data_IF_431701950280
#
_entry.id   IF_431701950280
#
_cell.length_a   1.000
_cell.length_b   1.000
_cell.length_c   1.000
_cell.angle_alpha   90.00
_cell.angle_beta   90.00
_cell.angle_gamma   90.00
#
_symmetry.space_group_name_H-M   'P 1'
#
loop_
_entity.id
_entity.type
_entity.pdbx_description
1 polymer ?
#
# COMPACT_ATOMS: atom_id res chain seq x y z
N UNK A 1 3.08 27.91 74.69
CA UNK A 1 2.91 28.61 74.00
C UNK A 1 2.49 28.77 72.66
N UNK A 2 0.98 28.36 72.47
CA UNK A 2 -0.36 28.96 72.72
C UNK A 2 -0.70 29.04 71.02
N UNK A 3 -1.07 29.04 69.90
CA UNK A 3 -2.00 28.86 69.40
C UNK A 3 -2.51 30.07 68.96
N UNK A 4 -2.67 30.45 68.12
CA UNK A 4 -4.34 31.27 67.32
C UNK A 4 -4.66 30.64 66.14
N UNK A 5 -6.17 30.37 66.15
CA UNK A 5 -6.74 30.54 64.55
C UNK A 5 -8.15 31.05 64.79
N UNK A 6 -8.31 31.70 63.86
CA UNK A 6 -9.37 32.71 63.86
C UNK A 6 -9.75 33.44 62.28
N UNK A 7 -10.70 32.40 61.91
CA UNK A 7 -12.01 32.78 61.77
C UNK A 7 -11.94 34.52 60.59
N UNK A 8 -12.78 34.84 59.23
CA UNK A 8 -14.44 34.10 59.09
C UNK A 8 -14.66 34.43 57.52
N UNK A 9 -15.81 33.88 57.45
CA UNK A 9 -16.07 34.13 55.62
C UNK A 9 -17.04 35.04 55.83
N UNK A 10 -17.81 35.55 54.48
CA UNK A 10 -19.25 34.89 54.12
C UNK A 10 -19.53 34.88 52.89
N UNK A 11 -20.35 33.62 52.99
CA UNK A 11 -22.00 34.12 52.49
C UNK A 11 -21.98 33.60 50.60
N UNK A 12 -22.23 32.28 50.61
CA UNK A 12 -22.70 32.09 49.12
C UNK A 12 -24.69 32.87 49.62
N UNK A 13 -25.13 33.04 48.24
CA UNK A 13 -26.17 32.76 47.68
C UNK A 13 -26.32 33.90 46.27
N UNK A 14 -26.53 33.27 45.28
CA UNK A 14 -27.23 33.21 44.24
C UNK A 14 -27.60 34.49 43.14
N UNK A 15 -27.23 34.29 42.39
CA UNK A 15 -28.13 34.61 40.76
C UNK A 15 -28.28 34.13 40.01
N UNK A 16 -29.02 33.39 39.41
CA UNK A 16 -29.25 32.65 38.25
C UNK A 16 -29.07 33.53 37.27
N UNK A 17 -28.75 32.98 35.65
CA UNK A 17 -29.48 32.62 34.60
C UNK A 17 -28.48 31.95 33.63
N UNK A 18 -29.13 31.20 32.49
CA UNK A 18 -28.55 30.81 31.44
C UNK A 18 -27.27 30.72 30.96
N UNK A 19 -26.89 29.69 30.44
CA UNK A 19 -25.95 29.71 29.24
C UNK A 19 -24.59 29.50 29.15
N UNK A 20 -23.87 28.37 29.89
CA UNK A 20 -22.33 28.01 29.07
C UNK A 20 -23.09 27.77 27.53
N UNK A 21 -22.48 29.14 27.06
CA UNK A 21 -22.20 28.88 25.09
C UNK A 21 -20.76 27.90 25.11
N UNK A 22 -20.62 27.04 24.26
CA UNK A 22 -19.97 25.83 23.59
C UNK A 22 -18.96 26.26 23.23
N UNK A 23 -18.40 27.65 23.70
CA UNK A 23 -17.20 28.70 22.90
C UNK A 23 -15.92 27.77 22.59
N UNK A 24 -15.35 26.43 23.04
CA UNK A 24 -14.30 25.76 23.13
C UNK A 24 -14.30 24.98 22.05
N UNK A 25 -15.74 24.89 22.21
CA UNK A 25 -15.84 23.65 20.18
C UNK A 25 -16.21 24.44 19.17
N UNK A 26 -16.16 25.62 19.06
CA UNK A 26 -16.27 26.39 17.86
C UNK A 26 -15.02 26.85 17.75
N UNK A 27 -14.41 27.81 18.63
CA UNK A 27 -13.30 28.21 18.16
C UNK A 27 -12.51 27.12 17.50
N UNK A 28 -12.24 25.92 17.91
CA UNK A 28 -11.26 24.62 17.31
C UNK A 28 -11.52 24.28 15.53
N UNK A 29 -13.06 24.45 15.39
CA UNK A 29 -13.84 24.14 14.35
C UNK A 29 -13.05 25.39 13.29
N UNK A 30 -13.25 26.75 14.02
CA UNK A 30 -12.68 27.58 13.07
C UNK A 30 -11.40 27.79 12.76
N UNK A 31 -10.29 27.77 13.35
CA UNK A 31 -9.42 27.05 13.60
C UNK A 31 -8.77 25.75 12.54
N UNK A 32 -9.96 24.49 12.18
CA UNK A 32 -9.77 23.32 11.22
C UNK A 32 -10.08 24.18 10.30
N UNK A 33 -10.94 25.03 9.69
CA UNK A 33 -11.30 25.09 8.78
C UNK A 33 -10.61 25.81 7.83
N UNK A 34 -9.76 27.02 8.40
CA UNK A 34 -9.00 27.62 8.24
C UNK A 34 -7.94 27.23 7.32
N UNK A 35 -7.20 26.07 7.59
CA UNK A 35 -6.33 25.54 7.21
C UNK A 35 -6.54 24.80 5.91
N UNK A 36 -7.32 24.31 5.42
CA UNK A 36 -7.83 23.55 4.50
C UNK A 36 -8.50 25.03 3.14
N UNK A 37 -9.06 25.82 3.94
CA UNK A 37 -8.93 27.24 2.75
C UNK A 37 -7.75 27.61 2.33
N UNK A 38 -7.00 27.36 3.59
CA UNK A 38 -5.49 28.07 3.17
C UNK A 38 -5.30 27.36 1.97
N UNK A 39 -5.20 25.93 2.23
CA UNK A 39 -4.16 25.15 1.40
C UNK A 39 -5.35 25.18 -0.08
N UNK A 40 -6.34 25.28 -0.38
CA UNK A 40 -7.16 25.81 -1.21
C UNK A 40 -6.93 26.77 -2.26
N UNK A 41 -6.25 27.98 -1.34
CA UNK A 41 -6.41 28.96 -1.91
C UNK A 41 -4.55 29.23 -1.95
N UNK A 42 -3.52 28.74 -1.64
CA UNK A 42 -2.37 28.10 -1.78
C UNK A 42 -2.35 27.60 -3.44
N UNK A 43 -3.23 26.03 -3.33
CA UNK A 43 -3.38 25.71 -4.75
C UNK A 43 -3.74 26.35 -5.91
N UNK A 44 -4.76 26.92 -5.67
CA UNK A 44 -5.03 28.14 -6.65
C UNK A 44 -4.56 28.92 -7.80
N UNK A 45 -3.38 29.46 -6.74
CA UNK A 45 -2.65 30.69 -7.42
C UNK A 45 -0.98 30.01 -7.32
N UNK A 46 -0.94 28.66 -7.31
CA UNK A 46 0.16 28.47 -7.93
C UNK A 46 0.77 27.62 -8.86
N UNK A 47 -0.63 27.44 -9.67
CA UNK A 47 -0.19 27.09 -11.33
C UNK A 47 -0.55 27.60 -12.01
N UNK A 48 0.01 28.71 -12.71
CA UNK A 48 0.01 29.48 -13.68
C UNK A 48 -0.23 29.22 -15.60
N UNK A 49 -0.58 27.66 -15.71
CA UNK A 49 -0.50 27.23 -16.75
C UNK A 49 -2.24 26.49 -17.50
N UNK A 50 -2.49 26.69 -17.72
CA UNK A 50 -3.86 26.25 -18.26
C UNK A 50 -3.71 24.73 -18.58
N UNK A 51 -3.81 24.00 -17.57
CA UNK A 51 -3.94 22.52 -17.60
C UNK A 51 -5.22 22.04 -17.92
N UNK A 52 -5.70 21.71 -19.01
CA UNK A 52 -7.26 21.11 -19.19
C UNK A 52 -7.58 19.84 -18.26
N UNK A 53 -6.79 19.23 -17.31
CA UNK A 53 -7.04 18.37 -16.03
C UNK A 53 -7.34 19.21 -15.04
N UNK A 54 -6.95 20.63 -15.23
CA UNK A 54 -7.35 20.96 -13.44
C UNK A 54 -8.41 20.98 -12.72
N UNK A 55 -9.46 20.80 -13.62
CA UNK A 55 -10.81 21.04 -12.76
C UNK A 55 -11.19 19.72 -12.69
N UNK A 56 -10.42 18.36 -13.46
CA UNK A 56 -11.13 16.75 -12.92
C UNK A 56 -10.13 17.28 -11.63
N UNK A 57 -8.58 17.08 -11.30
CA UNK A 57 -7.85 16.73 -10.44
C UNK A 57 -8.20 17.85 -9.06
N UNK A 58 -8.97 19.15 -9.21
CA UNK A 58 -9.59 19.84 -8.06
C UNK A 58 -10.50 19.62 -7.89
N UNK A 59 -11.33 18.59 -8.58
CA UNK A 59 -12.79 18.50 -8.31
C UNK A 59 -12.40 16.77 -7.29
N UNK A 60 -11.45 16.07 -7.85
CA UNK A 60 -11.34 14.53 -7.28
C UNK A 60 -11.10 14.95 -5.86
N UNK A 61 -9.91 16.10 -5.90
CA UNK A 61 -9.08 16.56 -4.89
C UNK A 61 -10.13 17.35 -3.24
N UNK A 62 -10.95 17.89 -3.76
CA UNK A 62 -12.15 18.71 -3.12
C UNK A 62 -13.25 17.42 -2.74
N UNK A 63 -13.46 16.87 -3.59
CA UNK A 63 -14.45 15.54 -3.09
C UNK A 63 -14.13 14.67 -2.19
N UNK A 64 -12.37 14.18 -2.30
CA UNK A 64 -11.86 13.66 -1.13
C UNK A 64 -11.25 14.33 0.00
N UNK A 65 -11.45 15.59 0.17
CA UNK A 65 -11.45 16.73 1.41
C UNK A 65 -12.77 16.62 2.01
N UNK A 66 -13.57 16.79 1.17
CA UNK A 66 -15.06 16.91 1.45
C UNK A 66 -15.88 15.30 2.22
N UNK A 67 -15.40 14.37 1.27
CA UNK A 67 -15.94 13.12 2.03
C UNK A 67 -14.56 13.01 3.46
N UNK A 68 -13.98 13.36 3.25
CA UNK A 68 -12.94 13.10 4.85
C UNK A 68 -14.05 13.74 6.17
N UNK A 69 -14.10 15.19 5.87
CA UNK A 69 -14.61 15.92 6.63
C UNK A 69 -16.28 15.51 6.98
N UNK A 70 -16.47 15.11 6.02
CA UNK A 70 -18.36 14.37 6.35
C UNK A 70 -17.72 12.84 6.82
N UNK A 71 -17.07 12.23 6.90
CA UNK A 71 -16.85 11.02 7.88
C UNK A 71 -15.99 11.97 9.09
N UNK A 72 -15.61 12.68 9.56
CA UNK A 72 -15.48 12.95 10.87
C UNK A 72 -16.54 13.44 11.08
N UNK A 73 -17.42 14.70 10.33
CA UNK A 73 -18.55 15.26 11.18
C UNK A 73 -19.23 14.30 11.50
N UNK A 74 -19.59 12.56 10.70
CA UNK A 74 -20.89 11.92 11.25
C UNK A 74 -20.30 11.13 12.16
N UNK A 75 -18.40 10.96 13.03
CA UNK A 75 -17.79 10.30 13.84
C UNK A 75 -18.06 11.05 15.05
N UNK A 76 -18.26 12.98 15.01
CA UNK A 76 -18.59 13.47 15.61
C UNK A 76 -19.96 13.78 16.02
N UNK A 77 -21.03 13.40 15.19
CA UNK A 77 -22.28 14.26 15.37
C UNK A 77 -23.13 12.73 16.08
N UNK A 78 -22.39 12.09 16.50
CA UNK A 78 -23.28 10.61 17.93
C UNK A 78 -23.62 11.56 18.75
N UNK A 79 -24.77 12.04 18.99
CA UNK A 79 -24.73 12.76 20.81
C UNK A 79 -24.00 11.20 21.27
N UNK A 80 -24.35 11.47 22.36
CA UNK A 80 -24.02 10.67 23.41
C UNK A 80 -25.42 10.62 23.82
N UNK A 81 -25.78 9.36 23.89
CA UNK A 81 -27.07 9.52 24.28
C UNK A 81 -26.91 9.10 26.00
N UNK A 82 -27.62 9.57 26.89
CA UNK A 82 -27.78 9.59 28.26
C UNK A 82 -28.31 8.20 28.44
N UNK A 83 -27.49 7.41 28.96
CA UNK A 83 -28.20 5.94 29.10
C UNK A 83 -29.30 6.16 29.69
N UNK A 84 -30.84 5.63 29.24
CA UNK A 84 -31.74 5.58 30.25
C UNK A 84 -31.22 4.69 31.70
N UNK A 85 -30.65 5.48 33.24
CA UNK A 85 -30.84 4.76 34.37
C UNK A 85 -32.44 4.07 34.37
N UNK A 86 -31.63 2.64 34.33
CA UNK A 86 -33.19 1.86 34.52
C UNK A 86 -33.67 2.18 35.95
N UNK A 87 -34.84 3.19 35.92
CA UNK A 87 -35.78 2.93 36.85
C UNK A 87 -36.35 1.73 37.22
N UNK A 88 -35.63 1.07 38.60
CA UNK A 88 -35.83 0.23 39.47
C UNK A 88 -37.47 0.64 39.84
N UNK A 89 -38.91 -0.45 39.30
CA UNK A 89 -40.06 -0.08 40.02
C UNK A 89 -39.88 -0.21 41.29
N UNK A 90 -40.92 1.13 41.63
CA UNK A 90 -41.63 1.36 42.29
C UNK A 90 -41.60 0.12 44.04
N UNK A 91 -41.34 0.38 44.91
CA UNK A 91 -41.23 0.42 46.52
C UNK A 91 -41.12 1.22 47.76
N UNK A 92 -42.18 1.83 47.71
CA UNK A 92 -41.72 2.59 48.82
C UNK A 92 -42.39 1.95 49.79
N UNK A 93 -41.72 2.01 50.67
CA UNK A 93 -42.07 1.07 52.25
C UNK A 93 -41.06 2.10 53.23
N UNK A 94 -41.61 3.36 53.70
CA UNK A 94 -40.92 4.17 54.84
C UNK A 94 -40.90 3.09 55.99
N UNK A 95 -39.61 2.35 56.16
CA UNK A 95 -39.72 1.94 57.79
C UNK A 95 -38.58 2.63 58.62
N UNK A 96 -39.00 3.29 59.57
CA UNK A 96 -37.78 4.24 60.29
C UNK A 96 -36.23 3.34 60.89
N UNK A 97 -35.36 4.58 61.04
CA UNK A 97 -34.51 4.43 61.85
C UNK A 97 -34.42 4.21 63.29
N UNK A 98 -34.07 3.20 64.50
CA UNK A 98 -32.43 3.11 64.70
C UNK A 98 -32.50 2.07 64.95
N UNK A 99 -31.18 1.49 66.05
CA UNK A 99 -29.91 2.76 66.05
C UNK A 99 -28.49 1.76 65.72
N UNK A 100 -27.32 3.03 65.85
CA UNK A 100 -26.30 2.32 65.91
C UNK A 100 -25.86 1.00 66.64
N UNK A 101 -25.59 -0.17 66.08
CA UNK A 101 -24.75 -1.26 66.71
C UNK A 101 -23.83 -2.24 66.23
N UNK A 102 -22.35 -2.11 66.24
CA UNK A 102 -21.98 -3.05 65.85
C UNK A 102 -21.26 -3.66 64.38
N UNK A 103 -20.20 -2.91 63.89
CA UNK A 103 -19.25 -3.82 62.65
C UNK A 103 -19.73 -5.27 63.19
N UNK A 104 -19.85 -5.94 62.46
CA UNK A 104 -20.17 -7.33 62.19
C UNK A 104 -18.92 -6.79 60.75
N UNK A 105 -17.49 -7.88 60.98
CA UNK A 105 -17.31 -7.96 59.51
C UNK A 105 -17.62 -9.91 59.25
N UNK A 106 -18.69 -9.19 58.56
CA UNK A 106 -18.94 -10.66 57.95
C UNK A 106 -17.80 -11.19 57.22
N UNK A 107 -17.42 -12.35 57.32
CA UNK A 107 -16.85 -13.28 57.05
C UNK A 107 -16.89 -13.30 55.15
N UNK A 108 -15.89 -13.00 54.49
CA UNK A 108 -16.32 -13.11 53.34
C UNK A 108 -16.54 -14.70 52.85
N UNK A 109 -18.32 -14.70 52.94
CA UNK A 109 -18.81 -15.85 52.20
C UNK A 109 -18.26 -16.23 51.32
N UNK A 110 -17.88 -17.87 50.99
CA UNK A 110 -17.53 -19.01 50.03
C UNK A 110 -18.50 -18.11 48.61
N UNK A 111 -19.38 -18.13 48.61
CA UNK A 111 -20.57 -17.47 47.59
C UNK A 111 -20.13 -16.14 46.79
N UNK A 112 -19.52 -14.96 47.88
CA UNK A 112 -19.16 -13.79 47.59
C UNK A 112 -17.71 -13.82 46.35
N UNK A 113 -16.71 -15.31 46.84
CA UNK A 113 -16.16 -15.36 46.04
C UNK A 113 -16.77 -16.21 44.84
N UNK A 114 -17.07 -17.19 44.75
CA UNK A 114 -18.02 -17.94 43.90
C UNK A 114 -18.53 -16.56 42.78
N UNK A 115 -19.57 -15.81 42.92
CA UNK A 115 -19.79 -14.44 42.19
C UNK A 115 -18.74 -13.79 41.88
N UNK A 116 -17.75 -13.80 42.51
CA UNK A 116 -16.67 -12.48 41.36
C UNK A 116 -16.05 -13.60 40.84
N UNK A 117 -15.97 -14.53 40.71
CA UNK A 117 -15.25 -15.36 40.23
C UNK A 117 -16.37 -15.76 38.49
N UNK A 118 -17.28 -16.12 38.92
CA UNK A 118 -18.49 -16.08 38.01
C UNK A 118 -18.34 -14.68 36.81
N UNK A 119 -18.58 -13.63 37.58
CA UNK A 119 -18.23 -11.78 37.23
C UNK A 119 -17.35 -12.03 36.32
N UNK A 120 -16.11 -12.33 36.79
CA UNK A 120 -15.15 -12.47 36.38
C UNK A 120 -15.25 -13.17 34.47
N UNK A 121 -15.60 -14.39 34.84
CA UNK A 121 -15.91 -15.45 33.88
C UNK A 121 -16.62 -14.90 32.84
N UNK A 122 -17.80 -14.52 32.93
CA UNK A 122 -18.89 -13.61 32.17
C UNK A 122 -18.34 -12.38 31.68
N UNK A 123 -17.62 -11.55 32.26
CA UNK A 123 -16.92 -10.47 31.41
C UNK A 123 -15.90 -11.07 30.43
N UNK A 124 -14.61 -12.41 30.95
CA UNK A 124 -13.73 -12.65 29.68
C UNK A 124 -14.93 -13.58 28.76
N UNK A 125 -15.69 -13.95 29.22
CA UNK A 125 -16.71 -14.80 27.69
C UNK A 125 -17.02 -13.42 26.79
N UNK A 126 -17.45 -12.12 27.58
CA UNK A 126 -17.72 -10.78 26.86
C UNK A 126 -16.84 -10.42 26.21
N UNK A 127 -15.76 -10.43 26.63
CA UNK A 127 -14.47 -9.85 25.50
C UNK A 127 -14.11 -10.61 24.73
N UNK A 128 -14.46 -12.28 24.67
CA UNK A 128 -13.85 -13.25 23.51
C UNK A 128 -15.01 -12.74 22.72
N UNK A 129 -16.37 -12.66 22.58
CA UNK A 129 -17.18 -12.38 22.00
C UNK A 129 -17.37 -11.15 21.14
N UNK A 130 -17.01 -10.18 21.73
CA UNK A 130 -16.29 -9.17 21.63
C UNK A 130 -14.92 -8.64 20.19
N UNK A 131 -13.89 -10.08 20.71
CA UNK A 131 -12.83 -10.37 19.68
C UNK A 131 -13.39 -11.16 18.74
N UNK A 132 -14.70 -11.87 18.80
CA UNK A 132 -14.65 -12.60 17.47
C UNK A 132 -15.63 -11.57 16.64
N UNK A 133 -16.51 -11.28 17.07
CA UNK A 133 -17.64 -9.76 16.11
C UNK A 133 -16.48 -8.83 15.32
N UNK A 134 -14.99 -8.14 16.22
CA UNK A 134 -14.41 -7.64 15.36
C UNK A 134 -13.70 -8.68 14.79
N UNK A 135 -13.32 -9.53 14.96
CA UNK A 135 -12.60 -10.19 13.78
C UNK A 135 -13.31 -10.65 12.30
N UNK A 136 -14.77 -11.04 12.72
CA UNK A 136 -15.66 -11.44 11.99
C UNK A 136 -15.71 -10.34 11.02
N UNK A 137 -15.49 -9.02 11.24
CA UNK A 137 -15.60 -7.63 10.52
C UNK A 137 -14.53 -7.57 10.03
N UNK A 138 -13.73 -7.94 10.21
CA UNK A 138 -12.32 -7.73 9.08
C UNK A 138 -12.12 -8.70 8.33
N UNK A 139 -12.74 -9.79 8.83
CA UNK A 139 -12.74 -11.05 7.70
C UNK A 139 -14.10 -10.88 6.44
N UNK A 140 -15.05 -10.32 6.96
CA UNK A 140 -15.80 -9.50 6.15
C UNK A 140 -15.68 -8.61 4.93
N UNK A 141 -14.51 -7.33 5.60
CA UNK A 141 -14.13 -6.80 4.62
C UNK A 141 -13.45 -6.78 3.67
N UNK A 142 -12.48 -8.21 3.88
CA UNK A 142 -11.28 -8.46 3.32
C UNK A 142 -11.79 -9.82 2.29
N UNK A 143 -13.10 -9.91 2.69
CA UNK A 143 -13.81 -10.92 1.20
C UNK A 143 -14.23 -9.91 0.21
N UNK A 144 -14.83 -8.73 0.96
CA UNK A 144 -15.66 -7.46 0.21
C UNK A 144 -14.35 -7.11 -0.96
N UNK A 145 -13.43 -6.78 -0.47
CA UNK A 145 -12.48 -6.13 -0.80
C UNK A 145 -11.33 -7.09 -2.04
N UNK A 146 -11.75 -8.51 -1.83
CA UNK A 146 -11.27 -9.89 -2.58
C UNK A 146 -12.40 -9.82 -3.64
N UNK A 147 -13.70 -9.54 -3.45
CA UNK A 147 -14.85 -9.95 -4.50
C UNK A 147 -14.47 -8.88 -5.20
N UNK A 148 -14.44 -7.50 -5.24
CA UNK A 148 -14.25 -6.09 -5.49
C UNK A 148 -13.12 -5.94 -6.86
N UNK A 149 -12.13 -6.47 -5.95
CA UNK A 149 -11.16 -7.13 -6.90
C UNK A 149 -11.05 -8.56 -7.78
N UNK A 150 -11.76 -9.21 -7.86
CA UNK A 150 -12.29 -10.18 -8.80
C UNK A 150 -13.04 -10.03 -9.85
N UNK A 151 -14.22 -9.23 -9.26
CA UNK A 151 -15.30 -8.36 -10.35
C UNK A 151 -14.33 -7.25 -11.55
N UNK A 152 -13.46 -6.52 -10.55
CA UNK A 152 -12.68 -5.61 -11.83
C UNK A 152 -11.43 -6.77 -12.83
N UNK A 153 -10.92 -7.92 -12.13
CA UNK A 153 -10.12 -8.37 -13.06
C UNK A 153 -11.15 -9.44 -14.21
N UNK A 154 -12.46 -9.82 -13.65
CA UNK A 154 -13.21 -10.42 -14.51
C UNK A 154 -13.92 -9.74 -15.79
N UNK A 155 -13.67 -8.29 -15.55
CA UNK A 155 -14.51 -7.38 -16.41
C UNK A 155 -13.36 -6.57 -17.48
N UNK A 156 -11.69 -6.70 -16.97
CA UNK A 156 -10.51 -6.34 -17.75
C UNK A 156 -10.50 -7.51 -18.62
N UNK A 157 -10.69 -8.89 -18.47
CA UNK A 157 -10.92 -9.96 -19.25
C UNK A 157 -12.08 -10.18 -20.26
N UNK A 158 -13.27 -9.54 -20.11
CA UNK A 158 -14.02 -9.20 -20.59
C UNK A 158 -13.88 -8.76 -22.10
N UNK A 159 -13.38 -7.21 -21.58
CA UNK A 159 -12.69 -6.28 -22.32
C UNK A 159 -11.84 -6.95 -23.38
N UNK A 160 -10.67 -7.93 -22.93
CA UNK A 160 -9.86 -8.49 -23.84
C UNK A 160 -10.60 -9.36 -24.66
N UNK A 161 -11.72 -9.79 -24.32
CA UNK A 161 -12.24 -10.77 -25.09
C UNK A 161 -13.28 -10.10 -26.24
N UNK A 162 -13.71 -9.25 -26.16
CA UNK A 162 -14.24 -8.39 -27.03
C UNK A 162 -13.20 -7.81 -28.21
N UNK A 163 -11.81 -7.68 -27.70
CA UNK A 163 -11.28 -7.14 -28.71
C UNK A 163 -10.38 -8.37 -29.68
N UNK A 164 -9.94 -9.52 -29.08
CA UNK A 164 -9.69 -10.47 -29.73
C UNK A 164 -10.59 -11.16 -30.27
N UNK A 165 -12.30 -10.88 -29.85
CA UNK A 165 -13.73 -11.33 -30.65
C UNK A 165 -13.38 -10.41 -32.47
N UNK A 166 -13.27 -8.82 -31.71
CA UNK A 166 -13.44 -7.80 -33.09
C UNK A 166 -12.06 -8.02 -34.29
N UNK A 167 -10.76 -8.37 -33.82
CA UNK A 167 -9.91 -8.92 -34.32
C UNK A 167 -9.88 -9.87 -35.26
N UNK A 168 -10.53 -11.26 -34.94
CA UNK A 168 -10.76 -12.35 -35.46
C UNK A 168 -12.09 -11.99 -36.45
N UNK A 169 -12.85 -10.75 -36.23
CA UNK A 169 -13.63 -10.93 -37.32
C UNK A 169 -13.36 -10.15 -38.50
N UNK A 170 -12.22 -9.20 -37.81
CA UNK A 170 -11.25 -8.41 -38.84
C UNK A 170 -10.81 -9.37 -39.82
N UNK A 171 -9.85 -10.58 -39.49
CA UNK A 171 -9.00 -11.04 -39.71
C UNK A 171 -10.40 -12.20 -40.90
N UNK A 172 -10.69 -12.24 -40.24
CA UNK A 172 -11.74 -13.10 -41.02
C UNK A 172 -12.41 -12.60 -42.46
N UNK A 173 -12.54 -11.51 -42.20
CA UNK A 173 -12.99 -10.49 -43.51
C UNK A 173 -11.87 -10.04 -45.07
N UNK A 174 -10.94 -10.05 -44.24
CA UNK A 174 -9.51 -9.88 -44.73
C UNK A 174 -9.21 -11.37 -45.82
N UNK A 175 -9.63 -12.93 -44.91
CA UNK A 175 -9.51 -13.72 -45.31
C UNK A 175 -10.60 -14.07 -46.67
N UNK A 176 -11.85 -13.98 -46.40
CA UNK A 176 -12.80 -13.76 -47.25
C UNK A 176 -12.46 -12.69 -48.27
N UNK A 177 -11.80 -11.70 -48.04
CA UNK A 177 -11.44 -10.63 -49.40
C UNK A 177 -10.68 -11.14 -50.22
N UNK A 178 -9.64 -11.42 -49.27
CA UNK A 178 -8.48 -12.88 -50.26
C UNK A 178 -9.22 -13.75 -51.61
N UNK A 179 -10.18 -14.33 -50.54
CA UNK A 179 -10.04 -15.58 -51.17
C UNK A 179 -11.42 -14.82 -52.25
N UNK A 180 -11.99 -14.19 -52.35
CA UNK A 180 -12.81 -13.52 -53.70
C UNK A 180 -12.18 -13.19 -54.59
N UNK A 181 -10.86 -12.15 -54.33
CA UNK A 181 -10.06 -11.96 -55.38
C UNK A 181 -9.43 -12.96 -55.72
N UNK A 182 -8.94 -14.28 -55.50
CA UNK A 182 -8.46 -15.26 -55.92
C UNK A 182 -9.18 -16.12 -57.10
N UNK A 183 -10.87 -15.86 -56.23
CA UNK A 183 -11.65 -16.32 -57.37
C UNK A 183 -11.87 -15.99 -58.78
N UNK A 184 -11.78 -13.93 -58.60
CA UNK A 184 -12.14 -13.33 -59.65
C UNK A 184 -10.71 -13.16 -60.59
N UNK A 185 -9.36 -13.52 -60.09
CA UNK A 185 -8.21 -13.25 -60.81
C UNK A 185 -8.17 -14.85 -61.43
N UNK A 186 -8.94 -15.62 -61.31
CA UNK A 186 -8.80 -17.06 -61.90
C UNK A 186 -9.25 -17.09 -63.50
N UNK A 187 -9.79 -16.05 -63.92
CA UNK A 187 -10.41 -15.87 -65.07
C UNK A 187 -9.20 -14.70 -66.51
N UNK A 188 -8.43 -14.87 -65.85
CA UNK A 188 -7.17 -14.08 -67.13
C UNK A 188 -6.58 -15.37 -67.36
N UNK A 189 -7.13 -15.57 -68.41
CA UNK A 189 -6.02 -16.50 -69.80
C UNK A 189 -5.02 -15.96 -69.74
N UNK A 190 -3.89 -16.22 -69.48
CA UNK A 190 -1.94 -16.59 -70.76
C UNK A 190 -1.44 -15.08 -70.29
N UNK A 191 -0.48 -15.12 -68.93
CA UNK A 191 0.44 -14.42 -69.34
C UNK A 191 1.30 -14.44 -67.63
N UNK A 192 2.80 -15.15 -67.80
CA UNK A 192 3.57 -14.61 -66.69
C UNK A 192 3.38 -15.70 -65.20
N UNK A 193 2.55 -17.13 -65.31
CA UNK A 193 3.00 -17.61 -64.14
C UNK A 193 4.38 -17.99 -63.37
N UNK A 194 5.26 -17.56 -64.31
CA UNK A 194 6.68 -17.37 -63.78
C UNK A 194 6.96 -16.49 -62.98
N UNK A 195 6.84 -14.80 -63.48
CA UNK A 195 6.87 -13.97 -62.59
C UNK A 195 5.87 -13.78 -61.44
N UNK A 196 4.95 -14.55 -61.28
CA UNK A 196 3.76 -14.82 -60.45
C UNK A 196 4.78 -15.29 -59.47
N UNK A 197 5.14 -16.72 -59.78
CA UNK A 197 6.52 -17.40 -58.97
C UNK A 197 7.39 -17.27 -58.22
N UNK A 198 7.91 -16.58 -59.24
CA UNK A 198 8.95 -15.82 -58.48
C UNK A 198 8.80 -14.51 -57.64
N UNK A 199 7.76 -14.20 -57.76
CA UNK A 199 7.30 -13.06 -56.56
C UNK A 199 6.72 -13.61 -55.08
N UNK A 200 6.28 -15.03 -55.59
CA UNK A 200 5.53 -15.78 -53.92
C UNK A 200 6.74 -16.36 -53.43
N UNK A 201 7.58 -17.05 -54.39
CA UNK A 201 9.08 -17.32 -53.62
C UNK A 201 9.82 -16.04 -52.83
N UNK A 202 9.97 -14.97 -53.30
CA UNK A 202 10.33 -13.80 -52.96
C UNK A 202 9.59 -13.23 -51.69
N UNK A 203 8.50 -13.60 -51.53
CA UNK A 203 7.46 -13.46 -50.43
C UNK A 203 7.26 -14.42 -49.43
N UNK A 204 8.21 -15.44 -49.69
CA UNK A 204 7.84 -16.64 -48.79
C UNK A 204 9.12 -16.48 -48.27
N UNK A 205 10.68 -16.05 -48.53
CA UNK A 205 11.78 -15.94 -47.99
C UNK A 205 11.77 -14.98 -47.38
N UNK A 206 11.12 -13.80 -47.58
CA UNK A 206 10.85 -12.36 -46.86
C UNK A 206 9.89 -12.46 -45.55
N UNK A 207 8.74 -13.48 -45.74
CA UNK A 207 8.64 -14.08 -44.67
C UNK A 207 8.81 -14.96 -43.59
N UNK A 208 9.79 -15.82 -44.35
CA UNK A 208 10.72 -16.43 -43.17
C UNK A 208 11.71 -15.76 -42.58
N UNK A 209 12.28 -14.72 -43.27
CA UNK A 209 13.61 -13.77 -42.80
C UNK A 209 12.73 -13.10 -41.64
N UNK A 210 11.54 -12.53 -41.79
CA UNK A 210 10.59 -11.60 -41.00
C UNK A 210 10.37 -12.53 -39.71
N UNK A 211 9.66 -13.50 -39.81
CA UNK A 211 9.27 -14.85 -38.78
C UNK A 211 10.66 -15.00 -38.06
N UNK A 212 11.81 -15.15 -38.80
CA UNK A 212 13.29 -15.17 -37.85
C UNK A 212 13.67 -14.48 -36.69
N UNK A 213 13.65 -12.83 -37.38
CA UNK A 213 13.37 -11.48 -37.26
C UNK A 213 13.26 -11.48 -35.58
N UNK A 214 11.61 -12.04 -35.66
CA UNK A 214 10.80 -11.82 -34.79
C UNK A 214 11.19 -12.81 -33.31
N UNK A 215 11.71 -13.87 -34.23
CA UNK A 215 12.04 -15.04 -33.08
C UNK A 215 13.18 -14.63 -32.19
N UNK A 216 14.24 -13.86 -33.23
CA UNK A 216 15.37 -13.18 -32.69
C UNK A 216 14.61 -12.38 -31.67
N UNK A 217 13.98 -11.35 -31.76
CA UNK A 217 13.61 -9.95 -30.95
C UNK A 217 13.03 -10.79 -29.37
N UNK A 218 12.57 -11.72 -29.79
CA UNK A 218 11.30 -12.78 -28.88
C UNK A 218 12.68 -13.45 -27.94
N UNK A 219 13.59 -13.86 -28.04
CA UNK A 219 14.65 -14.74 -27.49
C UNK A 219 15.33 -13.69 -26.85
N UNK A 220 16.04 -12.17 -27.45
CA UNK A 220 16.53 -11.15 -26.80
C UNK A 220 15.64 -10.33 -25.91
N UNK A 221 14.56 -10.30 -25.78
CA UNK A 221 13.26 -10.12 -25.18
C UNK A 221 13.52 -10.87 -23.43
N UNK A 222 13.63 -11.59 -24.05
CA UNK A 222 14.00 -13.22 -22.67
C UNK A 222 15.07 -12.77 -22.08
N UNK A 223 16.04 -12.92 -22.46
CA UNK A 223 17.33 -12.61 -22.00
C UNK A 223 17.77 -11.59 -21.97
N UNK A 224 16.71 -10.64 -22.23
CA UNK A 224 17.03 -8.88 -21.18
C UNK A 224 16.06 -9.38 -19.46
N UNK A 225 14.94 -9.86 -19.31
CA UNK A 225 14.31 -10.00 -18.73
C UNK A 225 14.95 -10.95 -17.36
N UNK A 226 15.58 -12.13 -18.03
CA UNK A 226 16.69 -13.01 -17.16
C UNK A 226 17.60 -12.06 -16.66
N UNK A 227 18.44 -10.95 -17.57
CA UNK A 227 19.16 -10.24 -16.81
C UNK A 227 19.03 -9.04 -16.09
N UNK A 228 18.10 -9.27 -16.10
CA UNK A 228 17.06 -7.91 -15.03
C UNK A 228 16.50 -8.49 -14.00
N UNK A 229 16.17 -9.56 -13.67
CA UNK A 229 16.03 -10.30 -12.96
C UNK A 229 17.16 -10.85 -11.58
N UNK A 230 18.06 -11.28 -12.71
CA UNK A 230 19.37 -11.10 -11.60
C UNK A 230 19.77 -10.45 -11.11
N UNK A 231 20.22 -9.15 -12.01
CA UNK A 231 20.52 -7.86 -11.24
C UNK A 231 19.47 -7.51 -10.38
N UNK A 232 18.60 -7.44 -10.37
CA UNK A 232 17.48 -7.28 -8.87
C UNK A 232 18.03 -8.41 -8.28
N UNK A 233 18.33 -9.49 -8.08
CA UNK A 233 18.89 -10.46 -7.00
C UNK A 233 20.20 -10.13 -6.42
N UNK A 234 21.03 -9.48 -7.32
CA UNK A 234 22.00 -8.92 -7.38
C UNK A 234 22.02 -7.74 -6.23
N UNK A 235 21.30 -6.60 -6.74
CA UNK A 235 20.93 -5.28 -5.97
C UNK A 235 20.67 -5.96 -4.44
N UNK A 236 19.52 -6.89 -4.43
CA UNK A 236 19.21 -7.14 -3.29
C UNK A 236 20.05 -7.73 -2.09
N UNK A 237 20.91 -8.95 -2.42
CA UNK A 237 22.21 -9.52 -1.86
C UNK A 237 23.23 -8.34 -1.51
N UNK A 238 23.26 -7.19 -2.18
CA UNK A 238 24.07 -6.18 -1.91
C UNK A 238 23.75 -5.62 -1.21
N UNK A 239 22.66 -5.17 -1.15
CA UNK A 239 21.46 -4.52 0.19
C UNK A 239 21.88 -4.99 1.28
N UNK A 240 21.50 -6.19 1.28
CA UNK A 240 21.34 -7.34 2.74
C UNK A 240 22.95 -7.24 2.87
N UNK A 241 23.94 -7.42 2.20
CA UNK A 241 25.10 -7.26 2.69
C UNK A 241 25.91 -5.65 3.26
N UNK A 242 25.52 -4.16 2.77
CA UNK A 242 25.84 -3.44 3.23
C UNK A 242 24.72 -3.14 4.60
N UNK A 243 23.49 -3.67 4.79
CA UNK A 243 23.13 -3.71 5.96
C UNK A 243 24.03 -4.31 7.27
N UNK A 244 24.29 -5.56 6.93
CA UNK A 244 25.23 -6.17 7.85
C UNK A 244 26.07 -5.42 8.11
N UNK A 245 26.73 -4.98 6.92
CA UNK A 245 28.30 -4.38 7.30
C UNK A 245 28.09 -2.70 8.50
N UNK A 246 27.08 -2.24 7.51
CA UNK A 246 26.52 -0.99 9.24
C UNK A 246 26.23 -1.53 10.03
N UNK A 247 25.61 -2.42 10.34
CA UNK A 247 25.53 -2.71 11.75
C UNK A 247 26.58 -3.54 12.49
N UNK A 248 27.64 -3.94 11.65
CA UNK A 248 29.28 -4.17 12.12
C UNK A 248 29.74 -2.75 12.42
N UNK A 249 29.71 -1.78 11.83
CA UNK A 249 30.61 -0.60 12.06
C UNK A 249 29.36 0.57 12.89
N UNK A 250 28.03 0.12 13.82
CA UNK A 250 27.81 0.76 14.59
C UNK A 250 27.98 -0.17 15.76
N UNK A 251 28.29 -1.79 15.91
CA UNK A 251 28.54 -2.00 16.67
C UNK A 251 30.07 -2.10 17.53
N UNK A 252 31.10 -1.67 16.09
CA UNK A 252 32.35 -1.14 16.67
C UNK A 252 32.56 0.16 17.33
N UNK A 253 31.65 0.80 16.61
CA UNK A 253 31.56 2.73 17.52
C UNK A 253 31.13 2.61 18.55
N UNK A 254 30.43 1.44 19.07
CA UNK A 254 29.89 1.42 20.75
C UNK A 254 30.78 1.13 21.23
N UNK A 255 31.27 -0.35 20.82
CA UNK A 255 32.80 -0.90 21.67
C UNK A 255 33.75 0.22 21.86
N UNK A 256 34.22 0.80 20.82
CA UNK A 256 35.57 2.16 21.13
C UNK A 256 34.90 3.10 22.01
N UNK A 257 33.36 3.74 21.96
CA UNK A 257 32.89 5.06 23.35
C UNK A 257 33.28 4.26 24.63
N UNK A 258 32.97 2.98 24.61
CA UNK A 258 32.82 2.16 25.85
C UNK A 258 34.50 1.88 26.24
N UNK A 259 35.27 1.46 25.64
CA UNK A 259 36.55 1.72 25.83
C UNK A 259 37.03 2.72 25.97
N UNK A 260 36.64 4.06 25.35
CA UNK A 260 37.04 5.22 25.98
C UNK A 260 36.48 5.56 27.46
N UNK A 261 35.50 5.34 27.55
CA UNK A 261 34.47 5.59 29.04
C UNK A 261 35.11 5.09 29.59
N UNK A 262 35.05 3.92 30.52
CA UNK A 262 35.55 2.98 31.07
C UNK A 262 36.37 2.02 31.28
N UNK A 263 37.64 2.03 30.84
CA UNK A 263 39.12 1.95 31.55
C UNK A 263 39.41 0.28 31.39
N UNK A 264 38.66 -0.16 32.60
CA UNK A 264 39.03 -1.57 33.13
C UNK A 264 37.87 -2.66 33.50
N UNK A 265 36.83 -2.05 33.44
CA UNK A 265 35.14 -2.73 33.48
C UNK A 265 35.28 -3.71 31.88
N UNK A 266 36.09 -4.50 31.46
CA UNK A 266 36.08 -5.05 30.03
C UNK A 266 34.52 -6.65 30.47
N UNK A 267 33.82 -6.65 31.40
CA UNK A 267 32.94 -7.73 30.84
C UNK A 267 31.85 -7.66 29.88
N UNK A 268 31.57 -7.90 28.62
CA UNK A 268 31.54 -8.27 27.81
C UNK A 268 32.07 -7.87 26.51
N UNK A 269 33.48 -6.66 26.43
CA UNK A 269 33.81 -6.87 25.03
C UNK A 269 34.11 -7.89 24.23
N UNK A 270 34.69 -9.13 24.27
CA UNK A 270 35.06 -10.41 24.11
C UNK A 270 34.35 -10.89 23.67
N UNK A 271 32.62 -11.16 23.66
CA UNK A 271 31.65 -11.37 23.31
C UNK A 271 31.12 -10.69 22.34
N UNK A 272 30.94 -9.35 22.28
CA UNK A 272 30.31 -8.58 21.19
C UNK A 272 31.99 -8.18 20.30
N UNK A 273 32.91 -8.61 20.60
CA UNK A 273 34.17 -8.19 19.56
C UNK A 273 34.03 -9.67 18.87
N UNK A 274 33.44 -11.19 19.02
CA UNK A 274 33.18 -12.48 18.67
C UNK A 274 31.62 -12.12 18.05
N UNK A 275 31.11 -11.73 18.18
CA UNK A 275 29.47 -11.13 17.58
C UNK A 275 29.80 -10.41 16.41
N UNK A 276 30.53 -9.48 16.18
CA UNK A 276 31.20 -9.04 15.30
C UNK A 276 31.82 -9.50 14.28
N UNK A 277 32.91 -9.98 14.54
CA UNK A 277 34.02 -11.22 14.02
C UNK A 277 32.96 -12.19 13.33
N UNK A 278 32.06 -12.51 14.00
CA UNK A 278 30.84 -13.41 13.53
C UNK A 278 29.80 -13.07 12.25
N UNK A 279 29.86 -11.81 12.02
CA UNK A 279 28.85 -11.19 11.30
C UNK A 279 29.90 -11.28 9.97
N UNK A 280 31.29 -10.91 9.95
CA UNK A 280 32.36 -10.61 8.96
C UNK A 280 32.55 -11.63 8.28
N UNK A 281 32.69 -13.07 9.05
CA UNK A 281 32.87 -14.11 8.24
C UNK A 281 31.70 -14.78 7.68
N UNK A 282 30.29 -14.20 8.18
CA UNK A 282 28.92 -14.21 7.50
C UNK A 282 29.34 -13.73 6.27
N UNK A 283 29.60 -12.56 6.08
CA UNK A 283 29.53 -11.71 5.12
C UNK A 283 30.18 -12.17 4.24
N UNK A 284 31.79 -12.44 4.52
CA UNK A 284 33.15 -13.06 3.37
C UNK A 284 32.25 -14.32 2.79
N UNK A 285 31.21 -15.04 3.77
CA UNK A 285 31.10 -16.24 3.21
C UNK A 285 29.96 -15.94 1.65
N UNK A 286 28.86 -15.08 2.12
CA UNK A 286 28.15 -14.23 1.22
C UNK A 286 28.60 -13.69 0.00
N UNK A 287 29.80 -13.22 0.30
CA UNK A 287 30.71 -12.60 -1.06
C UNK A 287 31.10 -13.60 -1.97
N UNK A 288 31.70 -14.47 -1.61
CA UNK A 288 32.65 -15.63 -2.12
C UNK A 288 31.33 -16.62 -3.10
N UNK A 289 30.32 -16.82 -2.54
CA UNK A 289 29.11 -17.55 -2.79
C UNK A 289 28.56 -16.69 -4.30
N UNK A 290 28.52 -15.37 -4.19
CA UNK A 290 28.01 -14.18 -5.05
C UNK A 290 28.61 -13.58 -6.46
N UNK A 291 30.07 -14.65 -6.51
CA UNK A 291 30.43 -14.04 -7.46
C UNK A 291 30.42 -14.76 -8.85
N UNK A 292 30.24 -14.28 -9.51
CA UNK A 292 29.60 -14.45 -11.06
C UNK A 292 30.62 -15.43 -11.55
N UNK A 293 30.33 -16.59 -11.74
CA UNK A 293 31.38 -17.24 -12.42
C UNK A 293 31.25 -16.45 -14.15
N UNK A 294 32.73 -16.23 -14.36
CA UNK A 294 33.47 -15.44 -15.68
C UNK A 294 32.96 -16.14 -16.74
N UNK A 295 32.16 -16.03 -17.58
CA UNK A 295 31.42 -16.41 -18.81
C UNK A 295 30.86 -15.54 -19.54
N UNK A 296 31.83 -15.19 -20.59
CA UNK A 296 31.27 -14.84 -21.69
C UNK A 296 30.87 -13.14 -22.04
N UNK A 297 31.87 -12.20 -21.61
CA UNK A 297 31.55 -11.19 -22.38
C UNK A 297 31.33 -11.09 -23.94
N UNK A 298 29.97 -10.99 -24.60
CA UNK A 298 30.13 -10.92 -25.60
C UNK A 298 30.61 -9.87 -26.31
N UNK A 299 31.54 -9.71 -27.41
CA UNK A 299 32.41 -8.53 -27.98
C UNK A 299 31.18 -7.81 -28.67
N UNK A 300 30.90 -6.40 -29.01
CA UNK A 300 30.18 -6.11 -29.69
C UNK A 300 30.78 -6.53 -31.39
N UNK A 301 29.88 -7.15 -31.96
CA UNK A 301 30.85 -7.00 -33.62
C UNK A 301 30.14 -6.04 -34.02
N UNK A 302 31.34 -4.68 -34.15
CA UNK A 302 31.35 -3.56 -34.97
C UNK A 302 31.60 -4.65 -36.19
N UNK A 303 30.60 -4.47 -37.53
CA UNK A 303 31.01 -4.16 -38.47
C UNK A 303 29.72 -5.38 -39.10
N UNK A 304 29.10 -4.26 -40.01
CA UNK A 304 27.98 -4.62 -41.69
C UNK A 304 28.84 -3.43 -42.47
N UNK A 305 29.35 -3.45 -43.23
CA UNK A 305 29.79 -2.43 -44.10
C UNK A 305 28.12 -1.90 -44.39
N UNK A 306 28.84 -0.78 -44.70
CA UNK A 306 27.23 0.06 -45.78
C UNK A 306 27.69 -0.07 -47.39
N UNK A 307 26.44 -0.88 -47.41
CA UNK A 307 25.89 -0.96 -49.18
C UNK A 307 25.91 0.54 -49.39
N UNK A 308 26.88 0.56 -50.42
CA UNK A 308 26.33 1.95 -50.93
C UNK A 308 25.08 1.79 -52.37
N UNK A 309 24.61 3.35 -52.21
CA UNK A 309 23.11 3.05 -53.12
C UNK A 309 24.41 3.42 -54.47
N UNK A 310 24.02 2.14 -55.79
CA UNK A 310 24.07 2.86 -57.32
C UNK A 310 23.17 3.31 -57.66
N UNK A 311 23.60 4.40 -57.38
CA UNK A 311 22.50 5.65 -58.54
C UNK A 311 22.95 6.01 -59.71
N UNK A 312 21.85 5.08 -60.56
CA UNK A 312 22.05 5.15 -61.91
C UNK A 312 21.41 7.05 -62.83
N UNK A 313 21.99 7.72 -63.28
CA UNK A 313 21.16 9.23 -64.27
C UNK A 313 21.49 10.02 -63.75
N UNK A 314 21.81 10.97 -64.25
CA UNK A 314 21.85 12.24 -64.25
C UNK A 314 22.61 12.69 -65.96
N UNK A 315 21.70 13.01 -66.49
CA UNK A 315 22.10 14.02 -68.05
C UNK A 315 23.14 15.03 -68.36
N UNK A 316 23.75 15.42 -68.77
CA UNK A 316 24.57 16.33 -69.54
C UNK A 316 25.55 16.27 -70.82
N UNK A 317 25.29 17.41 -71.80
CA UNK A 317 25.68 17.51 -72.73
C UNK A 317 25.02 16.72 -74.28
#
# INVERSE_FOLDING_TARGET
MRKLRTNSSPELLFSADGQRSNDSTSKGAKANAKLPLELIHDHSHASKEDDVQKPQRISTGMMTILDDIKSRLEKSQFPKKREPQLRRCNTDLRRGFPPEERKHREPITEENYKLRRELNSSMMARKHLESMFTSLGKEKAIMAAELARKVQELSDMEELIVDLKAQNETLTEKVKACAAEHKNNGVGIGGDSSGSMALQERNKVLSEQLLKSFDGYRSMKRKLKEAQEENATIVSKMEMAASEVAASIEMIHGLHERIGKHGEAMAGIDGELAAVEGMLVGLQGKLIVGSPKKGESVKPVVDMPAEKPSGLGAEGE
#
